data_IF_230349664436
#
_entry.id   IF_230349664436
#
_cell.length_a   1.000
_cell.length_b   1.000
_cell.length_c   1.000
_cell.angle_alpha   90.00
_cell.angle_beta   90.00
_cell.angle_gamma   90.00
#
_symmetry.space_group_name_H-M   'P 1'
#
loop_
_entity.id
_entity.type
_entity.pdbx_description
1 polymer ?
#
# COMPACT_ATOMS: atom_id res chain seq x y z
N UNK A 1 -4.69 5.37 -3.37
CA UNK A 1 -3.68 6.86 -2.31
C UNK A 1 -4.37 8.42 -3.31
N UNK A 2 -5.36 7.85 -4.42
CA UNK A 2 -6.30 8.80 -5.08
C UNK A 2 -7.15 9.61 -3.57
N UNK A 3 -7.36 8.86 -2.85
CA UNK A 3 -8.61 9.29 -1.80
C UNK A 3 -7.59 10.09 -0.61
N UNK A 4 -6.77 9.84 -0.41
CA UNK A 4 -5.88 10.91 0.51
C UNK A 4 -5.45 12.41 -0.27
N UNK A 5 -5.11 12.07 -1.34
CA UNK A 5 -4.54 13.31 -2.41
C UNK A 5 -6.17 14.15 -2.45
N UNK A 6 -7.22 13.50 -2.35
CA UNK A 6 -8.53 14.51 -2.58
C UNK A 6 -8.94 14.70 -1.72
N UNK A 7 -8.58 14.24 -0.36
CA UNK A 7 -9.15 14.54 1.03
C UNK A 7 -8.09 16.16 1.43
N UNK A 8 -6.83 16.33 1.08
CA UNK A 8 -6.04 17.15 1.30
C UNK A 8 -6.32 17.89 0.05
N UNK A 9 -7.20 18.20 -1.16
CA UNK A 9 -7.35 18.81 -2.17
C UNK A 9 -8.75 19.53 -1.88
N UNK A 10 -9.18 18.71 -0.80
CA UNK A 10 -11.26 19.26 -1.09
C UNK A 10 -11.14 20.17 0.39
N UNK A 11 -11.55 21.21 -0.24
CA UNK A 11 -11.59 22.43 0.45
C UNK A 11 -13.28 22.66 -0.19
N UNK A 12 -13.75 23.64 1.29
CA UNK A 12 -14.91 24.01 1.21
C UNK A 12 -15.61 24.08 -0.39
N UNK A 13 -16.82 23.80 -0.25
CA UNK A 13 -17.51 24.51 -1.79
C UNK A 13 -17.73 25.96 -2.19
N UNK A 14 -17.69 26.75 -0.96
CA UNK A 14 -17.97 28.30 -0.88
C UNK A 14 -16.63 28.91 -1.51
N UNK A 15 -15.35 28.54 -1.93
CA UNK A 15 -14.01 28.92 -1.98
C UNK A 15 -13.39 28.48 -3.38
N UNK A 16 -13.58 27.15 -4.32
CA UNK A 16 -13.51 26.99 -5.20
C UNK A 16 -12.81 27.75 -6.34
N UNK A 17 -12.01 28.25 -6.39
CA UNK A 17 -11.46 29.16 -7.48
C UNK A 17 -11.35 28.10 -8.78
N UNK A 18 -11.95 29.04 -9.94
CA UNK A 18 -11.54 27.77 -11.12
C UNK A 18 -10.33 28.16 -11.97
N UNK A 19 -9.19 28.02 -11.41
CA UNK A 19 -8.00 29.04 -11.79
C UNK A 19 -7.06 27.57 -12.59
N UNK A 20 -6.95 26.64 -11.96
CA UNK A 20 -5.94 25.81 -12.53
C UNK A 20 -6.06 24.10 -13.05
N UNK A 21 -5.94 23.58 -13.87
CA UNK A 21 -6.29 22.22 -15.01
C UNK A 21 -6.28 21.18 -13.44
N UNK A 22 -7.10 21.08 -13.17
CA UNK A 22 -7.38 20.23 -11.28
C UNK A 22 -6.90 18.70 -11.64
N UNK A 23 -6.76 18.38 -13.08
CA UNK A 23 -6.08 17.05 -13.58
C UNK A 23 -4.43 17.18 -13.13
N UNK A 24 -3.71 17.99 -13.88
CA UNK A 24 -2.11 17.97 -13.75
C UNK A 24 -1.93 17.82 -12.68
N UNK A 25 -1.99 18.82 -11.49
CA UNK A 25 -1.87 19.52 -9.76
C UNK A 25 -2.21 18.07 -8.86
N UNK A 26 -3.39 17.74 -9.93
CA UNK A 26 -3.88 15.74 -8.92
C UNK A 26 -2.71 15.14 -9.21
N UNK A 27 -2.48 14.60 -10.51
CA UNK A 27 -1.44 13.67 -10.52
C UNK A 27 0.20 13.76 -10.70
N UNK A 28 0.52 15.17 -10.58
CA UNK A 28 2.08 15.74 -10.11
C UNK A 28 1.50 15.18 -8.20
N UNK A 29 1.09 15.38 -7.33
CA UNK A 29 0.89 14.96 -6.15
C UNK A 29 1.06 14.06 -5.74
N UNK A 30 0.01 13.35 -6.42
CA UNK A 30 0.05 11.63 -6.35
C UNK A 30 1.39 11.22 -6.58
N UNK A 31 2.00 11.39 -7.35
CA UNK A 31 3.18 11.28 -8.26
C UNK A 31 4.20 11.15 -6.97
N UNK A 32 4.45 12.64 -6.44
CA UNK A 32 5.30 12.99 -5.21
C UNK A 32 4.88 11.80 -4.34
N UNK A 33 3.96 11.95 -3.94
CA UNK A 33 3.40 10.96 -2.58
C UNK A 33 3.53 9.69 -2.90
N UNK A 34 3.47 9.45 -3.98
CA UNK A 34 3.80 7.52 -4.43
C UNK A 34 5.32 7.47 -4.48
N UNK A 35 6.06 7.95 -5.16
CA UNK A 35 7.57 8.07 -4.93
C UNK A 35 8.40 8.39 -3.46
N UNK A 36 7.59 8.85 -2.69
CA UNK A 36 8.24 9.17 -1.73
C UNK A 36 8.04 8.18 -0.57
N UNK A 37 6.65 7.54 -0.30
CA UNK A 37 6.06 6.23 0.05
C UNK A 37 6.75 5.20 -0.03
N UNK A 38 6.96 4.78 -1.62
CA UNK A 38 7.40 3.79 -1.88
C UNK A 38 8.62 2.92 -1.64
N UNK A 39 9.68 4.22 -1.09
CA UNK A 39 10.89 3.61 -0.69
C UNK A 39 10.85 3.55 0.63
N UNK A 40 9.50 3.05 1.27
CA UNK A 40 9.39 2.86 2.72
C UNK A 40 9.64 4.15 3.65
N UNK A 41 9.92 5.29 3.03
CA UNK A 41 10.50 6.32 3.99
C UNK A 41 9.50 7.20 4.83
N UNK A 42 9.43 8.22 5.16
CA UNK A 42 8.48 9.60 5.31
C UNK A 42 8.47 10.60 4.22
N UNK A 43 7.76 11.32 4.21
CA UNK A 43 7.62 12.69 3.07
C UNK A 43 8.68 13.48 3.41
N UNK A 44 9.96 13.71 2.36
CA UNK A 44 10.76 14.80 2.67
C UNK A 44 10.25 16.05 3.28
N UNK A 45 10.63 17.04 3.90
CA UNK A 45 10.30 18.35 4.66
C UNK A 45 10.10 19.07 3.80
N UNK A 46 11.03 19.06 2.32
CA UNK A 46 10.73 20.16 1.22
C UNK A 46 9.34 19.61 0.36
N UNK A 47 9.04 18.31 0.39
CA UNK A 47 7.86 17.89 -0.35
C UNK A 47 6.84 18.40 0.46
N UNK A 48 6.72 18.09 1.73
CA UNK A 48 5.32 18.48 2.93
C UNK A 48 5.41 19.69 3.06
N UNK A 49 6.74 20.84 2.44
CA UNK A 49 6.24 22.23 2.28
C UNK A 49 5.51 22.25 1.22
N UNK A 50 5.67 22.14 0.12
CA UNK A 50 5.37 21.80 -1.15
C UNK A 50 3.87 21.16 -1.28
N UNK A 51 3.54 20.13 -0.42
CA UNK A 51 1.94 20.28 -0.23
C UNK A 51 1.26 21.05 0.71
N UNK A 52 1.64 22.05 1.87
CA UNK A 52 1.33 22.91 2.25
C UNK A 52 1.02 23.57 1.31
N UNK A 53 1.88 24.28 1.01
CA UNK A 53 1.91 25.77 0.21
C UNK A 53 0.53 25.62 -1.43
N UNK A 54 0.48 24.05 -1.56
CA UNK A 54 -0.61 23.71 -2.64
C UNK A 54 -1.89 23.54 -1.93
N UNK A 55 -2.01 23.19 -0.41
CA UNK A 55 -3.19 23.10 0.16
C UNK A 55 -3.66 24.26 0.93
N UNK A 56 -2.93 25.13 1.00
CA UNK A 56 -2.91 26.66 1.54
C UNK A 56 -3.99 27.30 -0.12
N UNK A 57 -2.88 27.28 -0.98
CA UNK A 57 -3.34 27.79 -2.35
C UNK A 57 -4.37 27.26 -2.53
N UNK A 58 -5.00 26.16 -2.30
CA UNK A 58 -6.45 25.36 -2.76
C UNK A 58 -7.44 25.65 -1.95
N UNK A 59 -7.28 25.43 -0.76
CA UNK A 59 -9.00 25.91 0.53
C UNK A 59 -8.29 27.01 1.03
N UNK A 60 -7.56 27.96 0.59
CA UNK A 60 -7.70 29.29 1.69
C UNK A 60 -7.16 29.20 2.94
N UNK A 61 -6.67 28.49 3.27
CA UNK A 61 -6.34 28.16 4.53
C UNK A 61 -4.92 28.49 5.05
N UNK A 62 -4.90 28.97 6.61
CA UNK A 62 -3.59 29.53 6.81
C UNK A 62 -2.22 28.74 6.81
N UNK A 63 -1.11 28.87 6.65
CA UNK A 63 0.01 27.96 6.20
C UNK A 63 0.20 27.33 7.26
N UNK A 64 -0.15 27.42 8.94
CA UNK A 64 -0.06 26.58 9.73
C UNK A 64 -1.19 25.65 9.68
N UNK A 65 -2.35 25.92 8.99
CA UNK A 65 -3.27 25.29 9.48
C UNK A 65 -3.24 23.77 8.27
N UNK A 66 -2.77 24.35 7.04
CA UNK A 66 -2.12 23.31 6.17
C UNK A 66 -1.55 22.47 6.57
N UNK A 67 -0.46 22.96 7.42
CA UNK A 67 0.82 22.31 7.68
C UNK A 67 0.43 20.92 8.49
N UNK A 68 -0.42 20.99 9.63
CA UNK A 68 -1.22 20.62 10.59
C UNK A 68 -1.93 19.84 9.30
N UNK A 69 -3.12 19.94 8.27
CA UNK A 69 -3.63 18.78 7.90
C UNK A 69 -2.97 18.28 6.80
N UNK A 70 -1.62 18.00 6.56
CA UNK A 70 -0.90 17.75 5.80
C UNK A 70 -0.04 16.88 6.41
N UNK A 71 0.63 16.72 8.16
CA UNK A 71 0.72 16.18 8.68
C UNK A 71 -0.01 14.73 9.47
N UNK A 72 -1.27 15.47 9.39
CA UNK A 72 -2.43 14.54 9.67
C UNK A 72 -2.79 13.38 8.60
N UNK A 73 -2.85 13.81 7.63
CA UNK A 73 -2.36 12.90 6.39
C UNK A 73 -1.23 12.17 6.15
N UNK A 74 -0.59 12.65 6.54
CA UNK A 74 0.40 12.15 6.59
C UNK A 74 0.94 10.92 7.82
N UNK A 75 0.39 10.89 8.79
CA UNK A 75 0.03 10.00 10.63
C UNK A 75 -0.57 9.34 9.93
N UNK A 76 -1.52 9.09 9.35
CA UNK A 76 -2.90 8.60 8.52
C UNK A 76 -2.42 7.08 7.56
N UNK A 77 -0.96 7.96 6.49
CA UNK A 77 -0.72 7.10 5.46
C UNK A 77 0.32 5.59 5.80
N UNK A 78 0.85 6.16 6.95
CA UNK A 78 1.92 5.69 8.09
C UNK A 78 1.24 4.53 8.42
N UNK A 79 0.14 4.38 9.37
CA UNK A 79 -0.57 4.07 10.25
C UNK A 79 -1.34 2.38 9.27
N UNK A 80 -2.04 2.89 8.45
CA UNK A 80 -2.42 1.81 6.91
C UNK A 80 -1.86 1.13 6.17
N UNK A 81 -0.41 1.99 6.06
CA UNK A 81 0.50 1.36 5.34
C UNK A 81 1.27 0.07 6.71
N UNK A 82 1.28 0.19 7.59
CA UNK A 82 1.90 0.02 9.10
C UNK A 82 0.77 -1.68 9.17
N UNK A 83 -0.21 -1.20 9.05
CA UNK A 83 -1.60 -2.12 9.23
C UNK A 83 -1.50 -3.12 7.88
N UNK A 84 -1.39 -2.55 6.67
CA UNK A 84 -0.71 -3.61 5.82
C UNK A 84 0.15 -4.15 5.52
N UNK A 85 1.33 -4.43 6.31
CA UNK A 85 2.73 -4.49 6.36
C UNK A 85 2.60 -6.04 7.45
N UNK A 86 1.60 -5.75 8.59
CA UNK A 86 1.33 -6.57 9.82
C UNK A 86 0.24 -7.95 8.72
N UNK A 87 -0.45 -7.19 8.23
CA UNK A 87 -1.24 -8.30 7.50
C UNK A 87 -1.31 -9.06 6.40
N UNK A 88 0.12 -8.59 5.18
CA UNK A 88 1.02 -9.09 4.47
C UNK A 88 2.29 -10.12 4.98
N UNK A 89 2.17 -9.72 6.50
CA UNK A 89 3.63 -10.98 6.88
C UNK A 89 2.52 -12.03 7.42
N UNK A 90 1.28 -12.07 7.89
CA UNK A 90 0.18 -12.95 8.82
C UNK A 90 -0.08 -13.73 7.10
N UNK A 91 -0.50 -13.24 5.78
CA UNK A 91 -0.77 -14.25 5.00
C UNK A 91 0.83 -14.89 4.47
N UNK A 92 1.83 -14.24 4.28
CA UNK A 92 3.01 -14.92 3.53
C UNK A 92 3.13 -16.44 4.73
N UNK A 93 2.54 -15.66 6.42
CA UNK A 93 2.43 -17.66 7.44
C UNK A 93 1.75 -18.39 6.88
N UNK A 94 0.92 -17.75 6.49
CA UNK A 94 -0.32 -19.11 6.13
C UNK A 94 -0.16 -19.71 4.64
N UNK A 95 0.55 -18.74 3.74
CA UNK A 95 0.72 -19.24 2.28
C UNK A 95 1.99 -20.37 2.74
N UNK A 96 2.78 -19.78 3.12
CA UNK A 96 4.22 -20.89 3.39
C UNK A 96 3.28 -22.57 4.72
N UNK A 97 3.06 -22.29 5.32
CA UNK A 97 2.01 -23.29 5.79
C UNK A 97 1.25 -24.06 4.98
N UNK A 98 0.31 -23.42 3.89
CA UNK A 98 -0.34 -24.08 3.35
C UNK A 98 0.73 -24.83 2.31
N UNK A 99 1.71 -24.21 2.09
CA UNK A 99 2.77 -25.15 0.71
C UNK A 99 3.45 -26.06 1.56
N UNK A 100 3.67 -26.31 3.05
CA UNK A 100 3.96 -27.32 3.32
C UNK A 100 3.38 -28.31 3.54
N UNK A 101 2.05 -28.23 3.75
CA UNK A 101 1.10 -29.29 3.61
C UNK A 101 0.74 -29.79 1.99
N UNK A 102 0.85 -29.28 1.26
CA UNK A 102 0.78 -29.65 -0.09
C UNK A 102 2.20 -30.36 -0.21
N UNK A 103 3.77 -30.02 -0.23
CA UNK A 103 4.38 -30.30 0.03
C UNK A 103 4.50 -32.28 0.60
N UNK A 104 3.99 -31.89 1.52
CA UNK A 104 3.72 -33.23 2.70
C UNK A 104 3.17 -33.77 1.71
N UNK A 105 1.96 -33.90 1.25
CA UNK A 105 0.53 -34.84 0.36
C UNK A 105 1.40 -35.27 -0.84
N UNK A 106 2.25 -34.09 -1.42
CA UNK A 106 2.74 -34.59 -2.54
C UNK A 106 4.07 -35.71 -2.74
N UNK A 107 4.48 -35.47 -1.39
CA UNK A 107 5.79 -36.47 -1.04
C UNK A 107 5.14 -38.05 -0.86
N UNK A 108 4.19 -37.52 -0.25
CA UNK A 108 3.34 -39.31 0.19
C UNK A 108 3.11 -39.67 -1.19
N UNK A 109 1.84 -39.14 -2.20
CA UNK A 109 1.42 -39.43 -3.31
C UNK A 109 2.87 -39.89 -4.03
N UNK A 110 3.85 -39.01 -4.16
CA UNK A 110 4.86 -39.86 -5.07
C UNK A 110 5.56 -40.81 -4.60
N UNK A 111 5.37 -41.05 -2.97
CA UNK A 111 5.70 -42.72 -2.33
C UNK A 111 5.01 -43.90 -2.86
N UNK A 112 4.00 -43.70 -3.00
CA UNK A 112 2.73 -44.81 -3.05
C UNK A 112 2.81 -44.71 -4.88
N UNK A 113 2.61 -43.69 -5.44
CA UNK A 113 3.05 -43.31 -6.80
C UNK A 113 3.79 -44.55 -7.87
N UNK A 114 4.93 -44.43 -7.20
CA UNK A 114 6.46 -44.97 -7.65
C UNK A 114 6.15 -45.88 -7.41
N UNK A 115 5.97 -46.99 -6.50
CA UNK A 115 5.57 -48.03 -5.44
C UNK A 115 4.70 -49.00 -6.60
N UNK A 116 3.63 -48.22 -7.07
CA UNK A 116 3.09 -48.92 -8.06
C UNK A 116 3.29 -49.07 -9.06
N UNK A 117 4.58 -47.62 -9.69
CA UNK A 117 4.92 -47.71 -11.51
C UNK A 117 5.93 -48.90 -11.42
N UNK A 118 6.86 -49.15 -10.17
CA UNK A 118 8.10 -50.00 -9.90
C UNK A 118 7.89 -51.37 -9.73
N UNK A 119 6.79 -51.62 -9.16
CA UNK A 119 6.02 -53.18 -10.03
C UNK A 119 6.55 -53.56 -7.93
N UNK A 120 7.09 -53.00 -7.29
CA UNK A 120 7.44 -53.55 -5.76
C UNK A 120 6.53 -54.59 -4.93
N UNK A 121 5.12 -53.95 -4.96
CA UNK A 121 3.88 -54.53 -4.48
C UNK A 121 3.87 -55.77 -4.52
N UNK A 122 4.29 -56.20 -5.37
CA UNK A 122 4.20 -57.79 -5.86
C UNK A 122 5.55 -58.77 -5.46
N UNK A 123 5.41 -59.54 -4.07
CA UNK A 123 5.80 -59.74 -3.18
C UNK A 123 5.45 -60.12 -1.81
N UNK A 124 5.11 -61.33 -1.25
CA UNK A 124 4.36 -62.59 -2.02
C UNK A 124 3.60 -63.19 -1.27
N UNK A 125 2.81 -64.25 -1.76
CA UNK A 125 1.92 -65.51 -1.30
C UNK A 125 2.72 -66.50 -0.91
#
# INVERSE_FOLDING_TARGET
>A
MDGYVDTLLRGDPATQSANSSPADARGEVTRLFVQSFRNGGDLKAADREYAAKVVAARTGLSQQDADKRVNDVVTQIKADAEAVRKASASLAFWITASLLLGAFCASLAATEGGGLRDGTWKRRR
#
